data_IF_433881969394
#
_entry.id   IF_433881969394
#
_cell.length_a   1.000
_cell.length_b   1.000
_cell.length_c   1.000
_cell.angle_alpha   90.00
_cell.angle_beta   90.00
_cell.angle_gamma   90.00
#
_symmetry.space_group_name_H-M   'P 1'
#
loop_
_entity.id
_entity.type
_entity.pdbx_description
1 polymer ?
#
# COMPACT_ATOMS: atom_id res chain seq x y z
N UNK A 1 -11.51 3.95 -68.84
CA UNK A 1 -10.23 3.03 -68.61
C UNK A 1 -9.77 2.91 -67.11
N UNK A 2 -9.69 1.84 -66.97
CA UNK A 2 -9.59 1.27 -65.20
C UNK A 2 -7.78 0.68 -65.59
N UNK A 3 -7.19 1.59 -64.86
CA UNK A 3 -5.37 1.15 -64.78
C UNK A 3 -5.70 0.13 -63.58
N UNK A 4 -4.98 -0.93 -63.57
CA UNK A 4 -4.63 -1.88 -62.71
C UNK A 4 -3.12 -1.74 -62.00
N UNK A 5 -3.08 -1.97 -61.16
CA UNK A 5 -1.55 -2.02 -60.25
C UNK A 5 -1.47 -3.28 -60.49
N UNK A 6 -0.30 -4.16 -60.93
CA UNK A 6 -0.47 -5.41 -60.54
C UNK A 6 0.70 -5.03 -60.28
N UNK A 7 1.54 -5.14 -58.44
CA UNK A 7 2.74 -5.73 -58.55
C UNK A 7 3.02 -7.20 -58.22
N UNK A 8 3.97 -6.99 -59.47
CA UNK A 8 4.68 -8.76 -59.25
C UNK A 8 5.36 -8.66 -58.21
N UNK A 9 5.12 -9.63 -57.77
CA UNK A 9 6.00 -10.69 -56.46
C UNK A 9 6.94 -11.50 -56.84
N UNK A 10 8.52 -11.16 -55.78
CA UNK A 10 9.70 -12.22 -56.49
C UNK A 10 9.43 -13.58 -56.03
N UNK A 11 10.02 -14.15 -56.67
CA UNK A 11 9.47 -15.43 -57.12
C UNK A 11 10.82 -16.10 -56.21
N UNK A 12 10.59 -16.98 -55.21
CA UNK A 12 11.68 -17.97 -53.98
C UNK A 12 11.72 -17.54 -52.81
N UNK A 13 11.02 -17.50 -51.97
CA UNK A 13 11.67 -18.43 -51.14
C UNK A 13 10.34 -19.32 -50.40
N UNK A 14 10.48 -20.80 -50.76
CA UNK A 14 9.95 -21.78 -50.07
C UNK A 14 10.32 -21.78 -48.41
N UNK A 15 9.36 -21.13 -47.88
CA UNK A 15 9.47 -21.55 -45.94
C UNK A 15 8.50 -22.70 -45.55
N UNK A 16 8.43 -23.68 -44.62
CA UNK A 16 7.63 -24.36 -44.58
C UNK A 16 7.01 -23.93 -43.25
N UNK A 17 6.01 -24.22 -42.92
CA UNK A 17 4.76 -23.83 -42.09
C UNK A 17 5.63 -23.36 -40.46
N UNK A 18 4.88 -22.29 -39.99
CA UNK A 18 5.43 -21.75 -38.92
C UNK A 18 4.03 -21.12 -38.66
N UNK A 19 3.35 -21.62 -37.56
CA UNK A 19 1.90 -20.99 -36.83
C UNK A 19 2.10 -19.61 -36.75
N UNK A 20 1.78 -18.19 -37.48
CA UNK A 20 1.84 -17.04 -36.87
C UNK A 20 1.11 -17.21 -35.81
N UNK A 21 2.06 -17.36 -34.69
CA UNK A 21 2.14 -16.88 -33.16
C UNK A 21 1.64 -15.33 -33.69
N UNK A 22 0.63 -14.71 -33.45
CA UNK A 22 0.19 -13.16 -33.35
C UNK A 22 1.14 -12.55 -32.23
N UNK A 23 2.52 -12.57 -31.76
CA UNK A 23 3.41 -11.80 -30.77
C UNK A 23 3.10 -10.48 -31.31
N UNK A 24 2.67 -10.07 -30.10
CA UNK A 24 2.29 -8.55 -30.13
C UNK A 24 3.27 -7.97 -29.72
N UNK A 25 3.19 -6.81 -30.46
CA UNK A 25 4.83 -6.25 -31.08
C UNK A 25 5.42 -5.75 -29.41
N UNK A 26 6.24 -6.41 -29.09
CA UNK A 26 6.95 -5.60 -28.22
C UNK A 26 7.58 -4.33 -28.47
N UNK A 27 6.72 -3.14 -28.34
CA UNK A 27 7.42 -2.02 -28.41
C UNK A 27 8.83 -2.01 -27.54
N UNK A 28 9.98 -1.60 -28.15
CA UNK A 28 11.37 -2.02 -27.29
C UNK A 28 11.09 -1.15 -26.09
N UNK A 29 11.69 -1.93 -24.52
CA UNK A 29 11.77 -1.02 -23.52
C UNK A 29 12.34 0.04 -23.17
N UNK A 30 11.85 1.01 -22.56
CA UNK A 30 12.33 1.15 -21.60
C UNK A 30 11.72 0.66 -20.53
N UNK A 31 12.73 0.05 -19.78
CA UNK A 31 13.00 -0.82 -18.72
C UNK A 31 12.12 -0.69 -17.33
N UNK A 32 10.94 -0.81 -17.81
CA UNK A 32 9.28 -0.69 -17.13
C UNK A 32 9.66 -1.90 -16.77
N UNK A 33 9.94 -1.88 -15.15
CA UNK A 33 9.62 -3.65 -14.78
C UNK A 33 8.42 -3.71 -14.37
N UNK A 34 7.85 -4.97 -15.13
CA UNK A 34 6.36 -5.51 -14.81
C UNK A 34 6.16 -5.40 -13.25
N UNK A 35 4.87 -4.55 -13.34
CA UNK A 35 4.44 -4.42 -11.78
C UNK A 35 4.39 -5.77 -11.23
N UNK A 36 4.91 -5.64 -9.99
CA UNK A 36 5.13 -7.05 -8.75
C UNK A 36 4.47 -6.23 -7.49
N UNK A 37 4.13 -7.22 -6.72
CA UNK A 37 3.24 -7.26 -5.41
C UNK A 37 4.59 -7.51 -4.49
N UNK A 38 4.85 -7.23 -3.33
CA UNK A 38 5.44 -7.46 -2.20
C UNK A 38 5.10 -7.35 -0.91
N UNK A 39 4.69 -8.53 -0.20
CA UNK A 39 3.93 -8.03 0.90
C UNK A 39 5.32 -7.50 2.26
N UNK A 40 4.60 -6.42 2.72
CA UNK A 40 5.61 -5.85 3.94
C UNK A 40 5.79 -6.08 5.08
N UNK A 41 4.47 -6.81 5.59
CA UNK A 41 3.77 -7.17 6.72
C UNK A 41 2.08 -7.85 6.42
N UNK A 42 2.39 -8.81 7.63
CA UNK A 42 1.52 -9.78 7.87
C UNK A 42 0.91 -9.81 8.56
N UNK A 43 0.04 -9.24 9.26
CA UNK A 43 -0.54 -8.76 11.10
C UNK A 43 -0.80 -9.75 11.09
N UNK A 44 -0.87 -10.67 12.18
CA UNK A 44 -1.20 -11.95 13.61
C UNK A 44 -2.50 -11.67 13.95
N UNK A 45 -3.20 -10.90 14.19
CA UNK A 45 -3.91 -10.88 15.35
C UNK A 45 -3.40 -9.78 16.06
N UNK A 46 -4.35 -9.59 17.71
CA UNK A 46 -4.33 -9.58 19.12
C UNK A 46 -3.07 -8.43 18.99
N UNK A 47 -2.09 -8.33 19.41
CA UNK A 47 -1.30 -7.13 19.80
C UNK A 47 -1.18 -6.18 18.92
N UNK A 48 -0.84 -6.88 17.59
CA UNK A 48 -0.13 -6.12 16.34
C UNK A 48 -1.28 -5.44 15.20
N UNK A 49 -2.77 -5.70 15.40
CA UNK A 49 -4.00 -5.61 15.14
C UNK A 49 -4.18 -6.77 14.29
N UNK A 50 -5.49 -6.24 13.76
CA UNK A 50 -6.15 -7.29 12.63
C UNK A 50 -6.80 -6.45 11.63
N UNK A 51 -7.28 -6.82 10.52
CA UNK A 51 -8.23 -5.73 9.68
C UNK A 51 -7.98 -4.85 9.55
N UNK A 52 -6.89 -4.47 8.74
CA UNK A 52 -6.35 -3.28 8.11
C UNK A 52 -7.00 -2.59 7.01
N UNK A 53 -8.41 -2.06 7.41
CA UNK A 53 -9.29 -1.64 6.50
C UNK A 53 -9.36 -0.30 5.84
N UNK A 54 -8.15 0.90 7.03
CA UNK A 54 -8.35 1.60 6.50
C UNK A 54 -7.11 1.89 5.43
N UNK A 55 -6.95 3.22 4.68
CA UNK A 55 -5.73 3.22 3.83
C UNK A 55 -4.50 3.64 4.56
N UNK A 56 -3.66 3.32 4.16
CA UNK A 56 -2.11 3.88 4.69
C UNK A 56 -1.79 5.25 3.50
N UNK A 57 -0.94 5.67 4.93
CA UNK A 57 0.07 6.87 4.22
C UNK A 57 1.31 7.09 4.32
N UNK A 58 1.78 7.43 3.71
CA UNK A 58 3.50 7.51 3.24
C UNK A 58 3.72 9.20 4.16
N UNK A 59 4.77 8.98 5.30
CA UNK A 59 5.13 10.34 5.76
C UNK A 59 6.58 10.58 4.87
N UNK A 60 7.42 11.94 5.18
CA UNK A 60 8.13 12.46 4.28
C UNK A 60 9.66 11.75 4.61
N UNK A 61 9.68 11.02 5.55
CA UNK A 61 10.84 9.84 5.56
C UNK A 61 10.80 8.79 4.84
N UNK A 62 9.36 7.98 4.29
CA UNK A 62 9.09 7.35 3.82
C UNK A 62 8.66 5.99 4.23
N UNK A 63 8.75 6.43 5.96
CA UNK A 63 7.55 5.57 6.71
C UNK A 63 5.90 5.40 6.64
N UNK A 64 5.04 4.10 6.42
CA UNK A 64 4.20 4.05 6.12
C UNK A 64 3.31 3.84 7.61
N UNK A 65 2.44 4.83 7.40
CA UNK A 65 1.74 4.90 8.84
C UNK A 65 -0.07 4.36 8.38
N UNK A 66 -0.52 3.66 8.97
CA UNK A 66 -1.69 2.99 8.87
C UNK A 66 -2.69 2.35 10.10
N UNK A 67 -3.61 2.11 10.04
CA UNK A 67 -4.78 1.32 10.92
C UNK A 67 -5.34 0.10 10.97
N UNK A 68 -5.53 -0.60 12.08
CA UNK A 68 -5.83 -1.72 11.62
C UNK A 68 -7.40 -1.75 12.83
N UNK A 69 -8.60 -2.24 12.38
CA UNK A 69 -9.84 -2.06 12.95
C UNK A 69 -9.76 -2.94 14.49
N UNK A 70 -9.36 -4.09 14.29
CA UNK A 70 -9.32 -5.02 15.36
C UNK A 70 -7.48 -4.95 16.06
N UNK A 71 -8.23 -5.77 16.77
CA UNK A 71 -6.79 -5.88 17.57
C UNK A 71 -6.63 -5.08 18.91
N UNK A 72 -5.13 -5.00 19.32
CA UNK A 72 -4.48 -4.28 20.20
C UNK A 72 -4.90 -5.20 21.53
N UNK A 73 -4.88 -4.22 22.46
CA UNK A 73 -4.68 -4.65 24.11
C UNK A 73 -5.89 -5.23 24.25
N UNK A 74 -7.31 -4.05 23.59
CA UNK A 74 -8.85 -4.16 24.24
C UNK A 74 -9.23 -4.06 22.95
N UNK A 75 -8.67 -5.34 21.94
CA UNK A 75 -9.76 -5.41 20.49
C UNK A 75 -10.54 -4.58 19.59
N UNK A 76 -9.78 -3.00 20.41
CA UNK A 76 -10.47 -1.58 19.48
C UNK A 76 -9.73 -1.35 18.48
N UNK A 77 -8.84 -2.18 18.10
CA UNK A 77 -7.70 -1.53 17.00
C UNK A 77 -6.68 -1.06 17.06
N UNK A 78 -5.77 -0.46 16.53
CA UNK A 78 -4.42 -0.33 16.32
C UNK A 78 -4.06 0.81 15.36
N UNK A 79 -3.08 1.88 15.78
CA UNK A 79 -2.36 2.93 14.79
C UNK A 79 -0.97 2.25 14.66
N UNK A 80 -0.53 2.18 13.85
CA UNK A 80 0.77 1.28 13.10
C UNK A 80 1.62 2.01 12.34
N UNK A 81 2.82 1.89 12.61
CA UNK A 81 3.95 2.48 11.51
C UNK A 81 5.04 1.30 11.12
N UNK A 82 4.90 1.23 9.65
CA UNK A 82 5.95 0.29 8.97
C UNK A 82 7.59 1.26 8.30
N UNK A 83 8.12 1.17 9.33
CA UNK A 83 9.84 2.07 8.57
C UNK A 83 10.30 1.20 7.46
N UNK A 84 10.96 1.48 6.36
CA UNK A 84 11.64 1.10 5.37
C UNK A 84 12.87 1.30 5.85
N UNK A 85 13.35 -0.37 5.26
CA UNK A 85 14.99 -1.01 6.02
C UNK A 85 15.94 0.54 4.77
N UNK A 86 17.42 0.33 5.96
CA UNK A 86 17.67 1.34 5.30
C UNK A 86 18.65 0.71 4.08
N UNK A 87 18.72 -0.26 4.05
CA UNK A 87 19.09 -0.88 2.60
C UNK A 87 18.18 -1.78 1.64
N UNK A 88 18.22 -1.05 0.37
CA UNK A 88 17.30 -2.07 -0.71
C UNK A 88 17.37 -3.61 -0.49
N UNK A 89 15.84 -4.05 -0.60
CA UNK A 89 15.89 -5.59 -0.35
C UNK A 89 15.95 -6.36 1.00
N UNK A 90 15.91 -4.94 2.27
CA UNK A 90 15.79 -5.51 3.74
C UNK A 90 14.77 -5.65 4.05
N UNK A 91 14.40 -6.37 5.66
CA UNK A 91 13.19 -6.06 6.12
C UNK A 91 12.59 -4.66 6.57
N UNK A 92 11.42 -4.38 6.16
CA UNK A 92 10.42 -3.82 6.73
C UNK A 92 9.96 -3.84 8.13
N UNK A 93 10.28 -2.83 9.34
CA UNK A 93 10.30 -2.87 10.51
C UNK A 93 8.64 -2.22 11.02
N UNK A 94 7.80 -2.93 11.75
CA UNK A 94 6.33 -2.80 11.99
C UNK A 94 6.81 -2.25 13.54
N UNK A 95 5.99 -1.39 13.74
CA UNK A 95 6.01 -1.22 15.55
C UNK A 95 4.07 -0.88 15.38
N UNK A 96 3.85 -0.64 16.94
CA UNK A 96 2.42 -0.65 16.63
C UNK A 96 2.59 0.67 17.55
N UNK A 97 1.92 1.84 17.61
CA UNK A 97 2.19 3.38 17.97
C UNK A 97 1.04 3.14 18.79
N UNK A 98 0.10 2.81 18.89
CA UNK A 98 -1.14 3.29 19.69
C UNK A 98 -2.08 1.91 19.69
N UNK A 99 -2.75 1.63 20.77
CA UNK A 99 -4.03 0.31 20.66
C UNK A 99 -4.95 1.53 21.08
N UNK A 100 -6.00 2.01 20.46
CA UNK A 100 -7.36 2.20 21.30
C UNK A 100 -7.72 1.42 21.66
N UNK A 101 -8.51 2.00 23.04
CA UNK A 101 -8.75 1.70 24.24
C UNK A 101 -10.86 1.35 24.17
N UNK A 102 -11.21 2.01 23.30
CA UNK A 102 -12.41 2.07 23.29
C UNK A 102 -13.24 3.41 24.57
N UNK A 103 -14.45 3.25 24.87
CA UNK A 103 -14.76 4.47 25.69
C UNK A 103 -14.59 5.79 24.97
N UNK A 104 -14.51 6.87 25.89
CA UNK A 104 -14.06 7.97 25.31
C UNK A 104 -12.91 8.20 24.32
N UNK A 105 -12.47 7.18 24.51
CA UNK A 105 -10.98 7.33 23.36
C UNK A 105 -11.28 6.83 21.82
N UNK A 106 -12.80 6.28 21.33
CA UNK A 106 -13.03 6.08 20.32
C UNK A 106 -12.51 4.19 19.75
N UNK A 107 -12.75 3.52 19.22
CA UNK A 107 -12.45 2.44 18.54
C UNK A 107 -12.66 2.17 17.22
N UNK A 108 -12.00 0.74 16.43
CA UNK A 108 -12.48 0.44 15.07
C UNK A 108 -11.87 1.82 14.18
N UNK A 109 -10.34 2.33 13.98
CA UNK A 109 -9.80 3.46 13.44
C UNK A 109 -9.75 2.99 12.09
N UNK A 110 -10.09 4.07 11.37
CA UNK A 110 -10.28 3.51 9.58
C UNK A 110 -8.96 4.18 8.95
N UNK A 111 -9.47 5.75 8.96
CA UNK A 111 -8.35 6.58 8.08
C UNK A 111 -7.28 7.27 8.76
N UNK A 112 -6.50 7.83 8.39
CA UNK A 112 -5.15 8.80 8.93
C UNK A 112 -4.96 9.90 7.56
N UNK A 113 -4.06 10.84 8.16
CA UNK A 113 -3.28 11.72 7.71
C UNK A 113 -2.68 12.32 8.53
N UNK A 114 -1.40 12.97 7.72
CA UNK A 114 -0.28 13.30 8.43
C UNK A 114 0.16 15.17 8.26
N UNK A 115 -0.01 15.70 9.16
CA UNK A 115 0.79 16.94 9.45
C UNK A 115 2.11 17.44 8.87
N UNK A 116 2.61 18.62 8.70
CA UNK A 116 3.87 18.77 8.34
C UNK A 116 5.20 18.75 9.82
N UNK A 117 4.60 18.15 10.68
CA UNK A 117 5.14 18.03 12.12
C UNK A 117 5.29 16.76 12.68
N UNK A 118 4.56 16.11 11.76
CA UNK A 118 4.62 14.37 11.60
C UNK A 118 3.61 13.96 12.97
N UNK A 119 2.46 15.07 12.93
CA UNK A 119 1.28 14.23 13.83
C UNK A 119 0.48 13.42 13.06
N UNK A 120 -0.06 12.42 13.39
CA UNK A 120 -0.94 11.86 12.90
C UNK A 120 -2.58 12.23 13.20
N UNK A 121 -3.64 11.88 12.47
CA UNK A 121 -5.07 12.38 12.46
C UNK A 121 -5.82 11.53 12.14
N UNK A 122 -6.45 11.24 12.69
CA UNK A 122 -7.59 9.82 12.33
C UNK A 122 -9.02 9.64 12.94
N UNK A 123 -9.69 9.14 12.62
CA UNK A 123 -11.20 9.16 13.35
C UNK A 123 -11.58 6.96 13.58
N UNK A 124 -11.84 6.93 14.65
CA UNK A 124 -12.57 5.92 14.69
C UNK A 124 -14.04 6.17 14.68
N UNK A 125 -14.64 4.80 14.37
CA UNK A 125 -16.24 4.56 14.04
C UNK A 125 -16.75 4.62 15.10
N UNK A 126 -16.34 3.38 16.00
CA UNK A 126 -17.33 3.32 17.61
C UNK A 126 -16.89 3.86 18.89
N UNK A 127 -17.57 4.07 19.86
CA UNK A 127 -17.46 4.63 20.85
C UNK A 127 -17.54 5.93 21.02
N UNK A 128 -16.57 6.60 21.98
CA UNK A 128 -17.17 7.97 21.69
C UNK A 128 -18.17 8.27 22.58
N UNK A 129 -19.11 9.28 22.53
CA UNK A 129 -20.34 8.92 22.97
C UNK A 129 -21.28 8.35 22.18
N UNK A 130 -21.03 7.25 21.24
CA UNK A 130 -21.85 6.44 20.52
C UNK A 130 -22.16 6.64 19.61
N UNK A 131 -20.85 7.57 18.78
CA UNK A 131 -20.88 8.04 17.41
C UNK A 131 -19.40 8.11 16.81
N UNK A 132 -18.54 7.47 17.31
CA UNK A 132 -17.28 7.71 16.54
C UNK A 132 -16.45 9.02 17.54
N UNK A 133 -15.19 8.60 17.57
CA UNK A 133 -14.16 9.98 17.37
C UNK A 133 -13.56 10.20 16.35
N UNK A 134 -12.77 11.74 16.34
CA UNK A 134 -11.88 12.46 15.47
C UNK A 134 -10.47 12.31 16.39
N UNK A 135 -9.58 11.69 16.07
CA UNK A 135 -8.19 11.71 17.53
C UNK A 135 -6.90 12.30 17.10
N UNK A 136 -6.24 12.43 17.38
CA UNK A 136 -4.79 13.00 17.26
C UNK A 136 -3.64 12.20 18.26
N UNK A 137 -2.57 11.99 17.23
CA UNK A 137 -1.56 11.10 18.07
C UNK A 137 -0.51 12.00 17.89
N UNK A 138 -0.02 12.39 18.44
CA UNK A 138 1.29 13.54 18.65
C UNK A 138 2.41 12.94 18.19
N UNK A 139 3.20 13.12 17.49
CA UNK A 139 4.94 12.63 17.12
C UNK A 139 5.90 13.12 18.59
N UNK A 140 6.29 11.98 18.89
CA UNK A 140 7.26 11.95 20.90
C UNK A 140 8.23 13.72 20.14
N UNK A 141 8.29 14.16 21.23
CA UNK A 141 9.41 15.17 20.87
C UNK A 141 10.55 14.92 20.64
N UNK A 142 10.89 13.85 21.27
CA UNK A 142 12.41 13.10 21.32
C UNK A 142 12.44 11.66 21.14
N UNK A 143 13.16 11.65 19.86
CA UNK A 143 13.38 10.34 19.58
C UNK A 143 13.55 9.15 20.44
N UNK A 144 12.16 8.11 20.53
CA UNK A 144 12.90 7.21 21.72
C UNK A 144 12.14 7.29 23.23
N UNK A 145 10.99 8.04 23.09
CA UNK A 145 10.63 8.37 24.34
C UNK A 145 8.86 7.66 23.60
N UNK A 146 8.64 6.32 23.68
CA UNK A 146 7.30 6.46 23.29
C UNK A 146 6.48 5.73 24.99
#
# INVERSE_FOLDING_TARGET
MRQRWEAEAPRGLRLAGMAAVLACAAIAPNAMGTPSVASLYAFRGKADGASPEGGVIQGLDGTIYGTADQGGVDDNGTVFSLTPPAVSGGTWTFKVLYCLQGGAGGGYPLGLTQDKNGNLYGYAIDFGAGHGTVFQLQKPATPGKA
#
